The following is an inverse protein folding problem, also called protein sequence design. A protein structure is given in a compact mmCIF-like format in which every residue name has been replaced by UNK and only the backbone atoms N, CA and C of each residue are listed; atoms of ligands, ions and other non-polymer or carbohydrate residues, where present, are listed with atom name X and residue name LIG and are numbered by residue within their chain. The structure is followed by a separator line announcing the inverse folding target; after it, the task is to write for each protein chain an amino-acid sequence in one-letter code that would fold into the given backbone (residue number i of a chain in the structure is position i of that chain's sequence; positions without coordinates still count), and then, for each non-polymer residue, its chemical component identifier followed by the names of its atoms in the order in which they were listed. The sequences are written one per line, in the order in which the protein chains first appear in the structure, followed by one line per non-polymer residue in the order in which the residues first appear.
data_IF_711307309751
#
_entry.id   IF_711307309751
#
_cell.length_a   1.000
_cell.length_b   1.000
_cell.length_c   1.000
_cell.angle_alpha   90.00
_cell.angle_beta   90.00
_cell.angle_gamma   90.00
#
_symmetry.space_group_name_H-M   'P 1'
#
loop_
_entity.id
_entity.type
_entity.pdbx_description
1 polymer ?
#
# COMPACT_ATOMS: atom_id res chain seq x y z
N UNK A 1 -38.17 -55.57 -36.01
CA UNK A 1 -37.27 -54.90 -37.00
C UNK A 1 -36.46 -53.89 -37.11
N UNK A 2 -35.41 -54.02 -36.53
CA UNK A 2 -34.26 -53.14 -35.96
C UNK A 2 -33.78 -52.33 -36.78
N UNK A 3 -33.47 -51.46 -37.15
CA UNK A 3 -32.53 -50.79 -38.15
C UNK A 3 -31.76 -49.96 -37.17
N UNK A 4 -30.72 -50.34 -37.59
CA UNK A 4 -29.57 -49.80 -36.84
C UNK A 4 -28.90 -49.10 -38.17
N UNK A 5 -29.33 -47.67 -37.91
CA UNK A 5 -28.00 -46.41 -38.47
C UNK A 5 -26.69 -46.58 -38.29
N UNK A 6 -25.72 -47.80 -39.20
CA UNK A 6 -24.33 -47.44 -38.83
C UNK A 6 -24.33 -45.84 -39.69
N UNK A 7 -24.05 -44.81 -39.27
CA UNK A 7 -23.58 -43.26 -39.53
C UNK A 7 -21.98 -43.94 -39.94
N UNK A 8 -21.73 -44.11 -40.94
CA UNK A 8 -20.31 -43.96 -41.52
C UNK A 8 -19.71 -42.88 -41.40
N UNK A 9 -18.83 -42.49 -40.24
CA UNK A 9 -18.25 -41.51 -40.46
C UNK A 9 -17.33 -41.41 -41.24
N UNK A 10 -17.21 -40.93 -41.98
CA UNK A 10 -16.60 -41.08 -43.56
C UNK A 10 -15.29 -39.69 -43.04
N UNK A 11 -14.29 -39.65 -43.89
CA UNK A 11 -13.15 -39.22 -43.07
C UNK A 11 -13.46 -37.57 -43.08
N UNK A 12 -14.46 -37.14 -43.68
CA UNK A 12 -14.60 -35.61 -43.34
C UNK A 12 -14.98 -35.54 -42.05
N UNK A 13 -16.13 -36.08 -41.25
CA UNK A 13 -16.49 -36.33 -40.00
C UNK A 13 -15.16 -36.61 -38.73
N UNK A 14 -14.38 -36.96 -38.94
CA UNK A 14 -13.14 -37.03 -38.34
C UNK A 14 -12.08 -35.60 -38.13
N UNK A 15 -12.03 -35.10 -39.43
CA UNK A 15 -11.65 -33.98 -39.89
C UNK A 15 -12.17 -32.61 -39.07
N UNK A 16 -13.79 -32.62 -39.05
CA UNK A 16 -14.34 -31.90 -38.56
C UNK A 16 -13.97 -31.41 -37.06
N UNK A 17 -14.32 -32.95 -36.58
CA UNK A 17 -14.28 -33.06 -34.82
C UNK A 17 -12.57 -32.99 -34.06
N UNK A 18 -11.55 -32.97 -35.16
CA UNK A 18 -9.83 -32.99 -34.85
C UNK A 18 -10.16 -31.10 -35.06
N UNK A 19 -10.63 -30.38 -36.17
CA UNK A 19 -9.97 -29.21 -36.18
C UNK A 19 -11.25 -28.36 -34.75
N UNK A 20 -12.07 -29.07 -34.43
CA UNK A 20 -13.16 -28.19 -33.06
C UNK A 20 -12.14 -28.51 -32.25
N UNK A 21 -12.04 -29.84 -31.79
CA UNK A 21 -10.58 -29.87 -30.47
C UNK A 21 -9.74 -28.87 -30.90
N UNK A 22 -9.17 -29.00 -32.11
CA UNK A 22 -7.90 -27.38 -32.27
C UNK A 22 -8.03 -26.07 -31.71
N UNK A 23 -9.28 -25.53 -32.05
CA UNK A 23 -9.72 -24.58 -32.20
C UNK A 23 -10.48 -23.68 -30.42
N UNK A 24 -10.74 -25.85 -30.11
CA UNK A 24 -10.77 -24.96 -28.42
C UNK A 24 -9.90 -25.09 -27.40
N UNK A 25 -8.50 -25.93 -28.32
CA UNK A 25 -7.25 -26.34 -27.06
C UNK A 25 -6.95 -24.44 -27.38
N UNK A 26 -6.53 -24.18 -28.93
CA UNK A 26 -6.42 -22.75 -29.04
C UNK A 26 -7.02 -21.57 -28.19
N UNK A 27 -8.34 -21.80 -27.64
CA UNK A 27 -8.93 -20.65 -26.87
C UNK A 27 -8.64 -20.89 -25.18
N UNK A 28 -8.55 -22.30 -25.24
CA UNK A 28 -7.69 -22.31 -23.44
C UNK A 28 -6.17 -21.83 -23.64
N UNK A 29 -5.40 -22.00 -24.21
CA UNK A 29 -4.11 -22.11 -24.36
C UNK A 29 -4.29 -20.58 -24.22
N UNK A 30 -5.29 -19.27 -25.37
CA UNK A 30 -5.13 -18.26 -25.03
C UNK A 30 -5.47 -17.62 -23.52
N UNK A 31 -6.82 -17.82 -22.97
CA UNK A 31 -7.14 -17.90 -21.53
C UNK A 31 -6.21 -17.91 -20.40
N UNK A 32 -5.51 -19.52 -20.80
CA UNK A 32 -4.41 -19.49 -20.04
C UNK A 32 -2.99 -18.41 -19.71
N UNK A 33 -2.84 -17.89 -20.76
CA UNK A 33 -1.78 -17.05 -21.05
C UNK A 33 -2.14 -15.93 -20.65
N UNK A 34 -3.18 -15.27 -20.89
CA UNK A 34 -4.16 -14.29 -20.61
C UNK A 34 -4.06 -13.92 -18.85
N UNK A 35 -4.42 -15.33 -17.88
CA UNK A 35 -4.66 -15.06 -16.78
C UNK A 35 -2.82 -15.42 -16.47
N UNK A 36 -1.75 -16.26 -17.19
CA UNK A 36 -0.69 -16.76 -16.38
C UNK A 36 -0.18 -15.00 -16.48
N UNK A 37 -0.56 -13.76 -17.43
CA UNK A 37 0.25 -12.70 -17.81
C UNK A 37 -0.81 -11.91 -16.69
N UNK A 38 -2.05 -11.52 -16.38
CA UNK A 38 -2.51 -10.88 -15.33
C UNK A 38 -2.07 -11.46 -13.61
N UNK A 39 -1.83 -12.19 -13.55
CA UNK A 39 -1.59 -13.11 -12.41
C UNK A 39 0.47 -12.41 -11.97
N UNK A 40 0.87 -12.55 -13.03
CA UNK A 40 2.34 -11.85 -13.07
C UNK A 40 2.17 -10.35 -13.01
N UNK A 41 1.49 -9.72 -13.01
CA UNK A 41 1.03 -8.21 -12.87
C UNK A 41 1.18 -8.02 -11.67
N UNK A 42 -0.29 -8.72 -11.23
CA UNK A 42 -0.94 -8.90 -10.05
C UNK A 42 0.26 -9.00 -8.78
N UNK A 43 1.13 -10.08 -9.22
CA UNK A 43 2.41 -10.62 -8.24
C UNK A 43 3.16 -8.98 -8.07
N UNK A 44 3.57 -8.64 -8.97
CA UNK A 44 4.89 -7.64 -9.36
C UNK A 44 4.27 -6.09 -8.57
N UNK A 45 2.98 -6.10 -8.83
CA UNK A 45 2.41 -4.92 -7.92
C UNK A 45 2.27 -5.10 -6.47
N UNK A 46 2.11 -6.39 -6.25
CA UNK A 46 1.77 -6.90 -5.11
C UNK A 46 3.11 -6.91 -4.33
N UNK A 47 4.44 -6.98 -4.56
CA UNK A 47 5.72 -7.35 -4.84
C UNK A 47 6.08 -5.47 -4.35
N UNK A 48 6.10 -4.74 -5.46
CA UNK A 48 6.49 -3.33 -5.37
C UNK A 48 6.00 -2.68 -3.80
N UNK A 49 4.26 -2.99 -3.23
CA UNK A 49 3.50 -2.36 -2.65
C UNK A 49 4.33 -2.92 -1.18
N UNK A 50 4.71 -4.22 -1.58
CA UNK A 50 4.89 -4.45 -0.45
C UNK A 50 6.57 -4.25 0.27
N UNK A 51 7.16 -3.92 -0.64
CA UNK A 51 8.64 -3.44 -0.68
C UNK A 51 8.83 -1.77 0.21
N UNK A 52 7.76 -1.16 -0.62
CA UNK A 52 7.54 -0.01 -0.32
C UNK A 52 6.72 0.58 1.25
N UNK A 53 6.08 -0.50 1.11
CA UNK A 53 5.32 -0.64 3.02
C UNK A 53 6.28 -0.61 3.63
N UNK A 54 7.51 -1.81 3.96
CA UNK A 54 8.32 -2.38 4.90
C UNK A 54 9.64 -0.68 4.97
N UNK A 55 9.62 -0.44 3.23
CA UNK A 55 10.66 0.87 3.65
C UNK A 55 10.52 2.16 3.99
N UNK A 56 8.93 2.47 4.42
CA UNK A 56 8.02 3.46 5.39
C UNK A 56 8.21 2.65 6.65
N UNK A 57 7.77 1.58 6.78
CA UNK A 57 8.18 0.98 8.10
C UNK A 57 9.54 1.39 8.58
N UNK A 58 10.39 1.22 7.83
CA UNK A 58 12.03 1.18 8.46
C UNK A 58 12.00 3.13 8.97
N UNK A 59 11.47 3.72 8.00
CA UNK A 59 11.51 4.96 7.85
C UNK A 59 11.22 5.53 9.63
N UNK A 60 9.79 5.01 9.82
CA UNK A 60 9.02 5.16 10.79
C UNK A 60 9.72 4.79 12.26
N UNK A 61 9.92 3.59 11.92
CA UNK A 61 10.81 2.80 12.96
C UNK A 61 12.77 3.38 13.37
N UNK A 62 13.04 4.22 12.32
CA UNK A 62 14.26 4.72 12.61
C UNK A 62 14.00 6.25 13.34
N UNK A 63 12.85 7.16 12.99
CA UNK A 63 12.51 8.33 13.96
C UNK A 63 12.02 7.90 14.99
N UNK A 64 11.70 6.66 15.56
CA UNK A 64 11.17 6.04 17.06
C UNK A 64 12.21 5.93 17.29
N UNK A 65 13.12 5.56 16.71
CA UNK A 65 14.58 5.05 17.53
C UNK A 65 15.33 6.28 18.12
N UNK A 66 15.19 7.26 17.11
CA UNK A 66 15.78 8.66 17.57
C UNK A 66 14.83 9.20 18.47
N UNK A 67 13.68 9.24 18.51
CA UNK A 67 12.91 9.75 19.78
C UNK A 67 13.26 9.16 20.70
N UNK A 68 13.65 7.80 20.87
CA UNK A 68 13.80 6.43 22.17
C UNK A 68 14.93 7.21 22.70
N UNK A 69 16.10 7.43 22.23
CA UNK A 69 17.10 7.91 22.26
C UNK A 69 17.51 9.34 22.78
N UNK A 70 16.40 10.12 22.30
CA UNK A 70 16.35 11.06 23.90
C UNK A 70 15.63 10.75 24.52
N UNK A 71 14.73 10.65 24.48
CA UNK A 71 13.92 9.99 25.86
C UNK A 71 15.08 9.65 26.85
N UNK A 72 15.96 8.15 26.19
CA UNK A 72 16.31 7.65 27.21
C UNK A 72 17.66 8.62 27.83
N UNK A 73 17.68 9.47 27.10
CA UNK A 73 19.22 10.69 27.54
C UNK A 73 18.60 12.01 28.63
N UNK A 74 17.35 11.61 29.04
CA UNK A 74 16.36 12.46 29.40
C UNK A 74 16.53 11.68 31.44
N UNK A 75 17.78 12.15 32.05
CA UNK A 75 17.49 12.20 33.39
C UNK A 75 16.49 12.66 34.28
N UNK A 76 15.60 12.12 34.96
CA UNK A 76 14.92 12.28 36.03
C UNK A 76 14.44 13.60 35.91
N UNK A 77 13.13 14.25 35.38
CA UNK A 77 12.31 14.98 36.37
C UNK A 77 12.21 16.71 36.54
N UNK A 78 14.01 17.16 35.87
CA UNK A 78 14.35 18.52 36.17
C UNK A 78 13.97 19.62 34.72
N UNK A 79 13.54 19.11 33.86
CA UNK A 79 13.36 19.99 32.87
C UNK A 79 12.81 19.57 31.28
N UNK A 80 11.14 19.55 31.72
CA UNK A 80 10.22 19.33 30.55
C UNK A 80 10.28 20.49 29.81
N UNK A 81 10.34 21.60 29.83
CA UNK A 81 11.14 22.34 28.59
C UNK A 81 12.06 22.12 27.81
N UNK A 82 13.22 21.80 28.50
CA UNK A 82 14.38 21.07 27.67
C UNK A 82 13.91 19.90 26.95
N UNK A 83 13.22 19.15 27.51
CA UNK A 83 12.78 18.06 26.70
C UNK A 83 11.62 18.10 25.46
N UNK A 84 10.40 18.94 25.43
CA UNK A 84 9.95 19.42 24.55
C UNK A 84 10.71 19.89 23.54
N UNK A 85 11.74 20.82 23.69
CA UNK A 85 12.63 21.31 22.65
C UNK A 85 13.30 20.43 22.01
N UNK A 86 14.32 19.72 22.51
CA UNK A 86 15.10 18.40 21.94
C UNK A 86 14.33 17.22 21.26
N UNK A 87 12.84 17.24 21.73
CA UNK A 87 11.96 16.67 20.65
C UNK A 87 11.37 17.22 19.29
N UNK A 88 11.15 18.79 19.54
CA UNK A 88 10.71 19.68 18.48
C UNK A 88 11.88 20.05 17.70
N UNK A 89 13.18 19.66 17.98
CA UNK A 89 14.20 19.60 17.19
C UNK A 89 14.33 18.45 16.14
N UNK A 90 13.99 17.51 16.61
CA UNK A 90 13.68 16.32 15.32
C UNK A 90 12.89 16.62 14.13
N UNK A 91 13.19 16.60 12.79
CA UNK A 91 12.39 16.87 11.72
C UNK A 91 10.99 16.56 11.75
N UNK A 92 9.95 17.19 11.61
CA UNK A 92 8.73 16.70 10.82
C UNK A 92 8.10 16.06 12.21
N UNK A 93 8.59 15.99 13.56
CA UNK A 93 7.74 15.65 14.41
C UNK A 93 6.81 17.01 15.35
N UNK A 94 5.19 16.62 15.72
CA UNK A 94 4.67 17.31 16.04
C UNK A 94 4.56 16.97 17.62
N UNK A 95 4.86 17.73 18.47
CA UNK A 95 4.93 17.81 20.24
C UNK A 95 3.55 18.50 20.73
N UNK A 96 2.56 17.55 20.61
CA UNK A 96 1.40 18.08 21.86
C UNK A 96 1.52 18.38 23.28
N UNK A 97 2.38 19.52 24.00
CA UNK A 97 2.23 19.95 25.31
C UNK A 97 1.61 19.54 26.04
N UNK A 98 0.58 20.04 25.64
CA UNK A 98 -1.06 19.41 26.53
C UNK A 98 -1.38 18.44 26.72
N UNK A 99 -1.30 17.39 25.73
CA UNK A 99 -1.69 16.09 26.28
C UNK A 99 -0.66 15.71 26.21
N UNK A 100 0.63 15.74 26.02
CA UNK A 100 1.96 15.08 25.91
C UNK A 100 2.15 14.10 25.18
N UNK A 101 1.47 14.43 23.79
CA UNK A 101 1.64 13.50 22.98
C UNK A 101 2.76 13.74 21.40
N UNK A 102 2.95 13.04 21.00
CA UNK A 102 4.19 13.37 20.48
C UNK A 102 3.15 12.79 18.92
N UNK A 103 3.51 13.33 17.50
CA UNK A 103 2.74 12.80 16.24
C UNK A 103 3.69 12.92 15.53
N UNK A 104 4.15 12.05 14.41
CA UNK A 104 4.82 11.92 13.30
C UNK A 104 4.66 11.22 12.41
N UNK A 105 5.11 11.45 11.26
CA UNK A 105 4.97 10.90 9.93
C UNK A 105 6.04 10.67 9.44
N UNK A 106 5.74 9.23 8.57
CA UNK A 106 7.07 8.64 7.58
C UNK A 106 6.21 8.41 6.31
N UNK A 107 6.76 9.26 5.62
CA UNK A 107 6.45 9.33 4.09
C UNK A 107 7.34 8.21 2.83
N UNK A 108 7.00 8.14 2.21
CA UNK A 108 7.93 6.90 1.41
C UNK A 108 7.71 7.93 -0.23
N UNK A 109 8.33 7.27 -1.06
CA UNK A 109 8.19 7.91 -2.34
C UNK A 109 7.04 7.50 -2.94
N UNK A 110 6.21 6.64 -2.51
CA UNK A 110 4.36 6.50 -3.06
C UNK A 110 3.69 7.26 -2.58
N UNK A 111 2.48 6.84 -2.80
CA UNK A 111 1.28 7.13 -1.99
C UNK A 111 0.83 6.59 -0.61
N UNK A 112 1.43 6.42 -0.29
CA UNK A 112 1.80 5.76 1.27
C UNK A 112 2.55 6.61 2.16
N UNK A 113 1.94 6.78 3.55
CA UNK A 113 2.37 7.19 4.87
C UNK A 113 2.41 6.54 5.73
N UNK A 114 3.19 6.84 7.13
CA UNK A 114 2.70 5.64 8.28
C UNK A 114 2.81 7.31 9.29
N UNK A 115 1.54 7.19 9.43
CA UNK A 115 1.31 8.24 10.67
C UNK A 115 1.39 7.58 12.19
N UNK A 116 2.21 8.07 12.99
CA UNK A 116 2.52 7.56 14.46
C UNK A 116 2.30 8.35 15.52
N UNK A 117 1.52 7.97 16.34
CA UNK A 117 1.05 8.72 17.15
C UNK A 117 1.46 7.78 18.76
N UNK A 118 2.62 9.01 19.63
CA UNK A 118 2.85 8.20 21.06
C UNK A 118 2.48 8.82 22.19
N UNK A 119 1.88 8.28 23.10
CA UNK A 119 1.87 8.92 24.07
C UNK A 119 3.25 8.88 25.71
N UNK A 120 3.09 10.25 26.20
CA UNK A 120 4.41 10.17 26.32
C UNK A 120 3.97 10.09 28.23
N UNK A 121 4.45 8.77 28.89
CA UNK A 121 4.11 8.04 30.13
C UNK A 121 5.59 8.74 31.02
N UNK A 122 4.78 9.76 31.93
CA UNK A 122 5.82 10.55 33.47
C UNK A 122 5.93 9.67 34.55
N UNK A 123 7.08 8.30 34.49
CA UNK A 123 7.05 7.53 35.97
C UNK A 123 8.43 8.18 36.57
N UNK A 124 8.82 7.08 37.45
CA UNK A 124 10.35 7.13 37.88
C UNK A 124 11.27 7.14 37.22
N UNK A 125 10.98 6.53 35.18
CA UNK A 125 11.72 6.92 33.65
C UNK A 125 10.84 7.02 32.91
N UNK A 126 11.09 8.20 32.16
CA UNK A 126 10.37 8.25 31.06
C UNK A 126 10.17 7.31 30.39
N UNK A 127 8.89 6.64 29.89
CA UNK A 127 8.29 5.84 28.92
C UNK A 127 7.75 6.16 27.57
N UNK A 128 7.60 5.76 26.87
CA UNK A 128 6.33 6.44 25.48
C UNK A 128 5.53 5.06 25.13
N UNK A 129 4.44 5.34 25.38
CA UNK A 129 3.38 4.25 24.67
C UNK A 129 2.88 4.69 23.25
N UNK A 130 3.33 3.54 22.36
CA UNK A 130 2.49 4.22 21.03
C UNK A 130 0.93 4.01 21.18
N UNK A 131 0.18 4.67 20.83
CA UNK A 131 -0.92 4.95 21.25
C UNK A 131 -1.64 4.68 19.78
N UNK A 132 -1.09 4.60 18.46
CA UNK A 132 -1.10 4.72 17.13
C UNK A 132 -0.52 4.21 16.20
N UNK A 133 -0.34 3.15 15.25
CA UNK A 133 0.61 3.47 14.46
C UNK A 133 -0.29 2.90 13.05
N UNK A 134 -0.58 3.50 12.07
CA UNK A 134 -1.53 3.80 10.96
C UNK A 134 -0.97 4.25 9.14
N UNK A 135 -1.01 3.26 9.15
CA UNK A 135 -0.92 3.56 7.32
C UNK A 135 -2.45 4.06 6.53
N UNK A 136 -1.64 5.00 6.32
CA UNK A 136 -2.36 5.80 5.57
C UNK A 136 -1.79 5.95 4.06
N UNK A 137 -2.98 6.17 2.72
CA UNK A 137 -2.51 7.20 1.77
C UNK A 137 -2.03 8.54 1.80
N UNK A 138 -0.88 9.01 1.10
CA UNK A 138 -1.06 10.15 1.30
C UNK A 138 -2.23 10.78 0.60
N UNK A 139 -2.91 11.47 0.83
CA UNK A 139 -3.80 12.68 0.15
C UNK A 139 -3.44 13.69 -1.13
N UNK A 140 -3.58 12.94 -2.62
CA UNK A 140 -3.08 13.44 -3.93
C UNK A 140 -4.05 14.79 -3.10
N UNK A 141 -3.06 16.08 -3.61
CA UNK A 141 -4.31 17.24 -3.63
C UNK A 141 -5.44 16.92 -4.50
N UNK A 142 -6.29 17.09 -3.69
CA UNK A 142 -7.51 17.38 -4.97
C UNK A 142 -7.28 18.27 -5.36
N UNK A 143 -6.63 17.92 -6.89
CA UNK A 143 -7.17 18.86 -8.77
C UNK A 143 -8.64 19.21 -8.27
N UNK A 144 -9.36 20.27 -7.88
CA UNK A 144 -10.47 20.80 -8.15
C UNK A 144 -10.52 20.62 -9.82
N UNK A 145 -11.44 19.41 -10.19
CA UNK A 145 -11.56 19.51 -11.48
C UNK A 145 -12.68 21.00 -11.70
N UNK A 146 -11.71 21.86 -11.84
CA UNK A 146 -12.48 23.13 -12.57
C UNK A 146 -12.34 23.11 -14.11
N UNK A 147 -13.48 22.85 -13.85
CA UNK A 147 -13.98 22.44 -15.57
C UNK A 147 -13.50 23.11 -16.33
N UNK A 148 -12.29 23.35 -16.88
CA UNK A 148 -12.39 24.20 -17.92
C UNK A 148 -13.01 24.15 -19.07
N UNK A 149 -14.12 24.82 -19.53
CA UNK A 149 -15.61 24.83 -20.25
C UNK A 149 -14.48 25.42 -21.50
N UNK A 150 -14.03 23.85 -22.47
CA UNK A 150 -12.84 24.04 -23.76
C UNK A 150 -14.08 24.33 -24.63
N UNK A 151 -15.49 25.25 -24.47
CA UNK A 151 -16.28 25.53 -25.74
C UNK A 151 -17.19 26.98 -25.36
N UNK A 152 -17.11 27.73 -25.43
CA UNK A 152 -17.61 28.81 -25.67
C UNK A 152 -18.40 28.63 -26.94
N UNK A 153 -19.71 28.35 -27.55
CA UNK A 153 -20.45 27.84 -28.81
C UNK A 153 -20.68 29.11 -29.67
N UNK A 154 -20.58 28.71 -31.13
CA UNK A 154 -20.42 29.46 -32.18
C UNK A 154 -22.10 29.73 -32.45
N UNK A 155 -22.66 30.66 -31.82
CA UNK A 155 -24.03 31.08 -32.85
C UNK A 155 -24.56 30.53 -34.18
#
# INVERSE_FOLDING_TARGET
MNRRTNVSVGMGGTLVVTVFVVLCLMIFAALSFTTAYSDLKLSRKAQEITADYYYIHGMAEEKLAEISDVLHGIDGTKDKINMFKKLSEIDGVLVDEENSRISYEAAGQKNQKINVTLNLIYGDRLYYEIESWNLSNIDLPVYEDDIIDLWEGIE
#
